data_IF_798884542260
#
_entry.id   IF_798884542260
#
_cell.length_a   1.000
_cell.length_b   1.000
_cell.length_c   1.000
_cell.angle_alpha   90.00
_cell.angle_beta   90.00
_cell.angle_gamma   90.00
#
_symmetry.space_group_name_H-M   'P 1'
#
loop_
_entity.id
_entity.type
_entity.pdbx_description
1 polymer ?
#
# COMPACT_ATOMS: atom_id res chain seq x y z
N UNK A 1 3.47 13.83 19.71
CA UNK A 1 3.80 14.59 18.74
C UNK A 1 3.20 14.64 17.72
N UNK A 2 2.60 15.40 17.35
CA UNK A 2 1.48 15.11 15.86
C UNK A 2 2.95 15.20 14.22
N UNK A 3 2.00 14.41 13.70
CA UNK A 3 3.15 13.21 13.10
C UNK A 3 3.72 14.90 12.20
N UNK A 4 2.84 15.91 11.46
CA UNK A 4 2.93 16.43 10.86
C UNK A 4 4.25 17.41 11.61
N UNK A 5 4.46 17.56 12.69
CA UNK A 5 5.47 18.37 13.79
C UNK A 5 6.59 17.70 13.43
N UNK A 6 6.34 16.28 13.94
CA UNK A 6 7.23 15.46 13.59
C UNK A 6 8.39 15.67 12.02
N UNK A 7 7.34 15.63 11.42
CA UNK A 7 7.92 16.01 10.00
C UNK A 7 8.69 17.09 9.00
N UNK A 8 7.95 18.03 9.84
CA UNK A 8 8.96 19.71 10.52
C UNK A 8 10.00 19.62 10.99
N UNK A 9 10.18 19.18 12.44
CA UNK A 9 11.31 18.63 12.86
C UNK A 9 12.22 18.32 12.53
N UNK A 10 12.02 17.10 11.48
CA UNK A 10 12.99 16.51 11.13
C UNK A 10 14.00 17.30 10.03
N UNK A 11 13.18 18.00 8.97
CA UNK A 11 13.53 19.24 8.08
C UNK A 11 13.82 20.33 8.71
N UNK A 12 14.14 20.76 9.96
CA UNK A 12 14.67 21.93 10.60
C UNK A 12 16.16 21.62 11.13
N UNK A 13 15.67 20.22 11.55
CA UNK A 13 17.18 19.31 12.05
C UNK A 13 18.34 19.10 11.12
N UNK A 14 17.73 19.35 9.44
CA UNK A 14 18.76 19.10 8.13
C UNK A 14 18.82 17.24 7.82
N UNK A 15 16.96 16.98 8.28
CA UNK A 15 16.64 15.73 7.86
C UNK A 15 16.14 15.92 6.63
N UNK A 16 15.94 15.83 5.23
CA UNK A 16 14.98 16.18 4.09
C UNK A 16 13.96 14.76 4.40
N UNK A 17 13.21 14.80 3.88
CA UNK A 17 12.04 14.35 3.58
C UNK A 17 11.38 14.08 2.33
N UNK A 18 11.82 13.28 1.40
CA UNK A 18 12.19 12.83 0.30
C UNK A 18 10.71 11.69 -0.13
N UNK A 19 10.35 11.83 -1.43
CA UNK A 19 10.02 13.00 -2.21
C UNK A 19 9.07 13.85 -2.34
N UNK A 20 9.01 15.12 -2.32
CA UNK A 20 7.85 16.00 -2.96
C UNK A 20 6.94 16.26 -3.84
N UNK A 21 5.82 16.64 -3.88
CA UNK A 21 5.02 16.64 -4.98
C UNK A 21 5.68 16.87 -6.05
N UNK A 22 6.47 17.81 -6.05
CA UNK A 22 6.92 18.09 -8.07
C UNK A 22 7.85 17.05 -8.24
N UNK A 23 8.49 16.33 -7.40
CA UNK A 23 9.70 15.15 -7.53
C UNK A 23 10.15 14.32 -9.15
N UNK A 24 8.18 14.11 -9.35
CA UNK A 24 8.78 13.70 -10.89
C UNK A 24 8.99 14.49 -12.13
N UNK A 25 8.93 15.63 -11.90
CA UNK A 25 9.78 16.68 -12.79
C UNK A 25 11.17 16.08 -13.05
N UNK A 26 11.71 15.98 -11.36
CA UNK A 26 13.10 15.27 -11.28
C UNK A 26 13.59 14.02 -11.91
N UNK A 27 13.02 12.96 -11.90
CA UNK A 27 12.82 11.49 -12.03
C UNK A 27 12.09 11.01 -13.10
N UNK A 28 12.68 11.40 -14.27
CA UNK A 28 12.00 11.21 -15.68
C UNK A 28 11.64 9.23 -16.13
N UNK A 29 12.48 8.75 -15.39
CA UNK A 29 12.38 7.16 -15.10
C UNK A 29 11.41 6.78 -14.22
N UNK A 30 11.02 7.62 -13.21
CA UNK A 30 9.90 7.17 -12.17
C UNK A 30 8.17 7.85 -12.66
N UNK A 31 7.52 6.77 -12.81
CA UNK A 31 6.16 7.14 -13.06
C UNK A 31 5.30 7.56 -11.79
N UNK A 32 5.01 8.88 -11.80
CA UNK A 32 3.97 9.46 -10.57
C UNK A 32 2.93 8.11 -10.73
N UNK A 33 2.44 7.96 -9.64
CA UNK A 33 0.86 7.29 -9.42
C UNK A 33 0.06 8.51 -9.40
N UNK A 34 -0.86 8.17 -9.72
CA UNK A 34 -2.61 9.00 -9.36
C UNK A 34 -2.67 8.85 -8.06
N UNK A 35 -2.73 10.15 -7.56
CA UNK A 35 -2.66 11.19 -6.21
C UNK A 35 -4.16 10.29 -5.30
N UNK A 36 -5.35 10.27 -6.24
CA UNK A 36 -6.18 9.77 -5.28
C UNK A 36 -6.17 8.64 -5.02
N UNK A 37 -6.21 7.92 -5.86
CA UNK A 37 -5.78 5.99 -5.60
C UNK A 37 -4.79 6.00 -4.75
N UNK A 38 -3.81 6.64 -5.12
CA UNK A 38 -2.44 6.47 -3.95
C UNK A 38 -2.83 6.72 -2.57
N UNK A 39 -3.61 8.00 -2.26
CA UNK A 39 -3.80 8.61 -1.06
C UNK A 39 -4.83 7.31 -0.29
N UNK A 40 -5.41 6.92 -1.38
CA UNK A 40 -6.95 5.68 -0.50
C UNK A 40 -5.90 4.48 -0.24
N UNK A 41 -4.84 3.90 -1.17
CA UNK A 41 -4.04 2.73 -0.77
C UNK A 41 -3.44 2.97 0.58
N UNK A 42 -2.96 4.26 0.78
CA UNK A 42 -1.84 4.61 1.90
C UNK A 42 -3.09 4.95 3.11
N UNK A 43 -4.70 4.58 3.24
CA UNK A 43 -5.76 5.13 3.84
C UNK A 43 -5.63 3.20 4.47
N UNK A 44 -5.51 2.54 3.59
CA UNK A 44 -5.99 1.15 3.65
C UNK A 44 -4.81 1.04 4.51
N UNK A 45 -3.58 0.73 3.98
CA UNK A 45 -2.49 0.33 4.74
C UNK A 45 -2.08 0.75 5.81
N UNK A 46 -2.66 1.92 6.49
CA UNK A 46 -2.26 2.21 7.74
C UNK A 46 -4.22 1.71 8.39
N UNK A 47 -5.17 1.74 8.01
CA UNK A 47 -6.08 0.49 8.44
C UNK A 47 -5.68 -0.77 8.85
N UNK A 48 -4.69 -1.36 8.09
CA UNK A 48 -4.50 -2.78 8.43
C UNK A 48 -2.99 -2.75 8.79
N UNK A 49 -2.57 -1.98 8.81
CA UNK A 49 -1.07 -1.88 9.32
C UNK A 49 -0.89 -2.87 10.65
N UNK A 50 -1.22 -3.18 11.82
CA UNK A 50 -1.60 -3.87 12.42
C UNK A 50 -1.86 -5.37 12.35
N UNK A 51 -2.25 -5.75 10.89
CA UNK A 51 -2.81 -7.04 10.86
C UNK A 51 -2.23 -7.43 9.54
N UNK A 52 -1.56 -6.71 8.63
CA UNK A 52 -1.30 -7.16 7.77
C UNK A 52 0.37 -6.74 7.71
N UNK A 53 1.14 -7.50 7.03
CA UNK A 53 2.35 -7.33 6.54
C UNK A 53 2.18 -6.80 4.86
N UNK A 54 3.15 -5.28 4.59
CA UNK A 54 2.79 -4.86 2.97
C UNK A 54 4.23 -4.86 2.88
N UNK A 55 4.50 -5.11 1.70
CA UNK A 55 5.78 -4.72 0.82
C UNK A 55 6.08 -4.19 -0.25
N UNK A 56 6.63 -3.89 -0.96
CA UNK A 56 7.00 -3.49 -2.03
C UNK A 56 6.82 -4.49 -3.32
N UNK A 57 6.67 -4.73 -4.28
CA UNK A 57 6.75 -5.35 -5.89
C UNK A 57 7.55 -4.56 -6.59
N UNK A 58 8.51 -5.66 -7.65
CA UNK A 58 9.20 -5.08 -8.37
C UNK A 58 8.42 -4.14 -9.76
N UNK A 59 6.98 -5.01 -9.73
CA UNK A 59 6.34 -4.36 -10.70
C UNK A 59 5.65 -3.41 -10.27
N UNK A 60 5.40 -2.59 -9.60
CA UNK A 60 5.12 -1.58 -9.33
C UNK A 60 5.41 -0.49 -10.53
N UNK A 61 6.74 -0.18 -10.42
CA UNK A 61 7.51 0.38 -11.52
C UNK A 61 6.98 0.31 -12.66
N UNK A 62 6.54 -0.97 -13.26
CA UNK A 62 6.08 -1.38 -14.17
C UNK A 62 4.78 -0.96 -15.14
N UNK A 63 3.39 -1.29 -13.79
CA UNK A 63 2.21 -1.08 -13.62
C UNK A 63 1.60 0.53 -14.37
N UNK A 64 2.56 1.45 -14.61
CA UNK A 64 2.13 2.82 -15.03
C UNK A 64 1.27 3.60 -13.97
N UNK A 65 0.54 4.74 -14.42
CA UNK A 65 0.37 5.80 -13.56
C UNK A 65 -0.93 5.19 -12.49
N UNK A 66 -1.83 4.48 -13.03
CA UNK A 66 -3.69 4.17 -12.71
C UNK A 66 -3.27 2.90 -12.10
N UNK A 67 -2.33 2.07 -11.29
CA UNK A 67 -1.98 0.96 -11.42
C UNK A 67 -0.70 1.00 -9.95
N UNK A 68 -1.38 0.57 -8.40
CA UNK A 68 -0.22 0.58 -7.48
C UNK A 68 -0.56 -1.54 -7.74
N UNK A 69 0.68 -1.51 -7.70
CA UNK A 69 1.06 -3.35 -7.12
C UNK A 69 2.19 -3.51 -6.33
N UNK A 70 1.79 -3.95 -4.93
CA UNK A 70 2.57 -4.38 -3.89
C UNK A 70 2.50 -5.77 -3.03
N UNK A 71 2.62 -6.37 -2.45
CA UNK A 71 2.62 -7.40 -2.26
C UNK A 71 2.32 -7.53 -0.40
N UNK A 72 1.57 -8.45 0.19
CA UNK A 72 0.47 -8.44 1.17
C UNK A 72 0.47 -10.23 1.61
N UNK A 73 0.68 -9.78 2.77
CA UNK A 73 0.62 -11.03 3.90
C UNK A 73 -0.30 -11.00 4.97
N UNK A 74 -1.02 -11.17 5.54
CA UNK A 74 -2.17 -11.40 7.00
C UNK A 74 -0.64 -12.10 7.94
N UNK A 75 -1.06 -11.08 9.11
CA UNK A 75 -0.32 -11.21 10.27
C UNK A 75 -1.50 -12.44 11.38
N UNK A 76 -1.14 -13.70 10.91
CA UNK A 76 -1.56 -14.08 12.41
C UNK A 76 -0.96 -15.10 12.93
N UNK A 77 -0.98 -15.03 14.23
CA UNK A 77 0.48 -14.99 15.04
C UNK A 77 0.72 -16.59 15.64
N UNK A 78 -0.14 -17.55 15.17
CA UNK A 78 -0.47 -18.71 14.97
C UNK A 78 0.35 -19.71 13.66
N UNK A 79 0.02 -18.81 12.75
CA UNK A 79 0.93 -19.20 11.39
C UNK A 79 2.17 -18.24 10.68
N UNK A 80 2.87 -19.16 11.20
CA UNK A 80 4.50 -18.33 10.68
C UNK A 80 4.29 -18.64 9.21
N UNK A 81 4.04 -19.14 8.56
CA UNK A 81 4.39 -19.48 6.91
C UNK A 81 3.13 -18.94 6.16
N UNK A 82 2.38 -17.54 6.37
CA UNK A 82 1.58 -17.14 5.45
C UNK A 82 2.36 -16.62 4.34
N UNK A 83 2.40 -16.84 3.29
CA UNK A 83 2.82 -16.71 1.73
C UNK A 83 2.97 -15.21 1.05
N UNK A 84 3.63 -14.12 0.73
CA UNK A 84 2.99 -13.02 0.45
C UNK A 84 2.34 -12.96 -1.45
N UNK A 85 1.18 -12.49 -1.41
CA UNK A 85 0.52 -12.57 -2.32
C UNK A 85 0.77 -10.96 -3.02
N UNK A 86 1.02 -11.25 -4.16
CA UNK A 86 0.79 -9.85 -4.93
C UNK A 86 -0.51 -9.27 -5.59
N UNK A 87 -0.92 -7.94 -5.08
CA UNK A 87 -1.64 -7.72 -5.72
C UNK A 87 -1.82 -6.08 -6.20
N UNK A 88 -2.64 -5.89 -7.01
CA UNK A 88 -2.81 -4.99 -7.97
C UNK A 88 -3.67 -3.90 -7.62
N UNK A 89 -3.78 -2.65 -7.49
CA UNK A 89 -5.00 -1.91 -6.73
C UNK A 89 -4.63 -0.39 -7.80
N UNK A 90 -6.18 -0.85 -8.61
CA UNK A 90 -6.37 0.45 -9.96
C UNK A 90 -7.40 1.49 -9.00
N UNK A 91 -7.59 2.59 -9.61
CA UNK A 91 -8.99 3.49 -9.34
C UNK A 91 -10.31 2.89 -9.15
N UNK A 92 -10.23 1.65 -9.86
CA UNK A 92 -11.53 1.06 -10.02
C UNK A 92 -12.03 0.00 -9.47
N UNK A 93 -11.05 -0.59 -8.89
CA UNK A 93 -10.75 -2.43 -8.45
C UNK A 93 -9.67 -1.85 -7.78
N UNK A 94 -9.54 -3.70 -6.87
CA UNK A 94 -8.38 -3.71 -6.44
C UNK A 94 -8.54 -5.60 -6.54
N UNK A 95 -7.46 -6.29 -6.59
CA UNK A 95 -7.45 -8.06 -6.77
C UNK A 95 -6.06 -8.28 -6.49
N UNK A 96 -6.16 -9.63 -6.33
CA UNK A 96 -4.85 -10.59 -6.42
C UNK A 96 -4.33 -11.41 -7.47
N UNK A 97 -3.64 -10.78 -7.73
CA UNK A 97 -2.58 -11.14 -9.23
C UNK A 97 -2.12 -12.58 -9.24
N UNK A 98 -2.65 -12.73 -10.57
CA UNK A 98 -1.31 -14.80 -10.41
C UNK A 98 -0.28 -14.17 -11.31
N UNK A 99 0.57 -13.39 -10.46
CA UNK A 99 1.66 -13.25 -10.62
C UNK A 99 2.81 -13.19 -9.54
N UNK A 100 3.85 -13.61 -9.60
CA UNK A 100 4.89 -14.31 -8.09
C UNK A 100 5.83 -12.54 -8.72
N UNK A 101 6.45 -12.36 -7.79
CA UNK A 101 7.69 -11.66 -8.14
C UNK A 101 8.64 -12.09 -8.97
N UNK A 102 8.61 -13.64 -8.61
CA UNK A 102 10.01 -14.88 -9.63
C UNK A 102 9.58 -14.62 -11.44
N UNK A 103 8.19 -14.30 -11.64
CA UNK A 103 7.51 -14.56 -13.02
C UNK A 103 8.39 -13.58 -13.86
N UNK A 104 8.86 -13.98 -15.06
CA UNK A 104 9.31 -13.30 -16.05
C UNK A 104 8.39 -12.14 -16.70
N UNK A 105 7.17 -12.34 -16.88
CA UNK A 105 6.31 -10.83 -17.26
C UNK A 105 5.61 -10.72 -16.45
N UNK A 106 5.17 -9.73 -16.22
CA UNK A 106 3.82 -8.87 -15.25
C UNK A 106 2.48 -9.51 -15.38
N UNK A 107 1.80 -10.45 -14.99
CA UNK A 107 0.57 -10.73 -15.50
C UNK A 107 -0.63 -9.86 -14.63
N UNK A 108 -1.43 -8.56 -15.41
CA UNK A 108 -2.47 -7.87 -14.36
C UNK A 108 -4.37 -8.90 -14.48
N UNK A 109 -3.94 -10.08 -14.63
CA UNK A 109 -5.17 -10.98 -15.05
C UNK A 109 -5.56 -11.64 -12.75
N UNK A 110 -6.58 -11.31 -12.71
CA UNK A 110 -6.69 -11.59 -11.46
C UNK A 110 -6.89 -13.22 -11.13
N UNK A 111 -6.70 -13.86 -10.13
CA UNK A 111 -6.82 -15.10 -9.94
C UNK A 111 -8.44 -15.75 -10.17
N UNK A 112 -8.21 -16.72 -10.86
CA UNK A 112 -9.57 -16.95 -11.16
C UNK A 112 -10.57 -17.46 -9.75
N UNK A 113 -11.97 -17.10 -9.87
CA UNK A 113 -12.72 -17.10 -9.31
C UNK A 113 -12.74 -16.44 -7.67
N UNK A 114 -11.69 -15.18 -8.21
CA UNK A 114 -11.75 -13.90 -6.98
C UNK A 114 -13.07 -13.20 -7.37
N UNK A 115 -13.56 -12.90 -6.22
CA UNK A 115 -14.80 -12.00 -6.61
C UNK A 115 -14.23 -10.44 -6.87
N UNK A 116 -15.21 -9.50 -7.11
CA UNK A 116 -14.85 -8.23 -7.65
C UNK A 116 -15.15 -7.09 -6.52
N UNK A 117 -13.80 -6.38 -6.44
CA UNK A 117 -13.53 -5.46 -5.17
C UNK A 117 -13.34 -4.16 -5.84
N UNK A 118 -14.17 -3.30 -5.21
CA UNK A 118 -13.98 -2.14 -5.70
C UNK A 118 -12.71 -1.30 -5.22
N UNK A 119 -11.86 -1.82 -4.41
CA UNK A 119 -11.08 -1.04 -3.64
C UNK A 119 -10.17 -1.95 -2.47
N UNK A 120 -8.99 -1.69 -2.09
CA UNK A 120 -8.24 -2.43 -1.58
C UNK A 120 -8.85 -3.19 0.05
N UNK A 121 -9.79 -1.88 0.63
CA UNK A 121 -10.25 -2.05 1.92
C UNK A 121 -11.42 -3.23 1.55
N UNK A 122 -12.21 -3.33 0.58
CA UNK A 122 -13.27 -4.25 -0.17
C UNK A 122 -12.47 -5.76 -0.25
N UNK A 123 -11.43 -6.01 -0.78
CA UNK A 123 -10.58 -6.57 -1.23
C UNK A 123 -10.15 -7.90 0.34
N UNK A 124 -9.71 -6.44 0.99
CA UNK A 124 -9.14 -7.18 2.51
C UNK A 124 -9.99 -7.85 3.12
N UNK A 125 -11.42 -7.21 3.46
CA UNK A 125 -12.84 -7.53 4.05
C UNK A 125 -13.45 -9.31 3.51
N UNK A 126 -13.24 -9.08 2.12
CA UNK A 126 -13.41 -10.28 1.74
C UNK A 126 -13.07 -11.88 1.59
N UNK A 127 -11.47 -11.74 2.07
CA UNK A 127 -10.62 -12.48 1.83
C UNK A 127 -9.77 -12.26 3.69
N UNK A 128 -10.04 -11.64 4.68
CA UNK A 128 -9.14 -11.95 5.87
C UNK A 128 -9.80 -12.43 6.86
N UNK A 129 -9.12 -12.87 7.68
CA UNK A 129 -9.34 -13.86 9.01
C UNK A 129 -10.45 -13.23 9.82
N UNK A 130 -11.56 -14.04 11.12
CA UNK A 130 -11.97 -12.93 12.22
C UNK A 130 -11.08 -12.43 12.76
N UNK A 131 -10.02 -12.74 12.82
CA UNK A 131 -8.88 -11.89 14.07
C UNK A 131 -8.57 -10.37 13.51
N UNK A 132 -8.29 -10.77 11.83
CA UNK A 132 -7.94 -9.55 11.40
C UNK A 132 -9.38 -7.81 11.43
N UNK A 133 -10.65 -8.70 11.83
CA UNK A 133 -11.85 -7.96 11.66
C UNK A 133 -11.92 -7.44 13.51
N UNK A 134 -11.87 -8.18 14.18
CA UNK A 134 -11.67 -7.43 15.55
C UNK A 134 -10.10 -6.69 15.82
N UNK A 135 -9.25 -7.31 15.48
CA UNK A 135 -8.32 -6.19 15.34
C UNK A 135 -8.87 -4.35 14.58
N UNK A 136 -9.51 -4.88 13.16
CA UNK A 136 -9.91 -3.50 12.97
C UNK A 136 -10.73 -2.78 13.46
N UNK A 137 -11.89 -3.28 14.38
CA UNK A 137 -12.81 -2.73 15.27
C UNK A 137 -12.00 -1.84 16.66
N UNK A 138 -11.29 -2.45 17.24
CA UNK A 138 -10.58 -1.71 18.05
C UNK A 138 -9.17 -0.89 17.78
N UNK A 139 -8.81 -0.46 16.14
CA UNK A 139 -7.90 0.43 16.10
C UNK A 139 -7.94 1.50 16.13
N UNK A 140 -6.56 1.81 16.95
CA UNK A 140 -6.59 3.67 17.27
C UNK A 140 -6.03 4.39 16.01
N UNK A 141 -7.62 5.28 15.90
CA UNK A 141 -7.53 6.40 15.19
C UNK A 141 -6.59 7.34 15.01
N UNK A 142 -5.44 7.78 15.97
CA UNK A 142 -4.34 8.38 15.82
C UNK A 142 -3.04 7.54 15.18
N UNK A 143 -2.96 6.11 15.56
CA UNK A 143 -2.16 5.29 14.80
C UNK A 143 -2.50 5.63 13.39
N UNK A 144 -3.91 4.75 13.07
CA UNK A 144 -4.11 5.04 11.40
C UNK A 144 -3.72 6.34 11.03
N UNK A 145 -4.27 7.65 11.68
CA UNK A 145 -3.64 8.80 10.80
C UNK A 145 -2.02 9.19 11.32
N UNK A 146 -1.56 8.58 12.07
CA UNK A 146 0.11 8.54 12.24
C UNK A 146 0.47 8.10 10.63
N UNK A 147 0.49 7.00 10.78
CA UNK A 147 0.69 5.93 9.10
C UNK A 147 0.50 6.43 8.37
N UNK A 148 -0.96 7.04 7.85
CA UNK A 148 -1.53 7.68 6.99
C UNK A 148 -0.83 8.82 6.17
N UNK A 149 -0.01 9.56 7.29
CA UNK A 149 0.30 10.99 7.41
C UNK A 149 2.00 10.51 6.90
N UNK A 150 2.84 9.46 7.89
CA UNK A 150 3.73 9.26 7.60
C UNK A 150 4.02 8.72 5.57
N UNK A 151 2.94 7.59 5.06
CA UNK A 151 3.00 7.29 4.10
C UNK A 151 2.61 8.23 2.99
N UNK A 152 2.36 9.09 3.35
CA UNK A 152 1.68 10.14 2.46
C UNK A 152 2.84 11.66 1.97
N UNK A 153 4.03 11.78 3.40
CA UNK A 153 4.87 12.13 3.11
C UNK A 153 6.04 11.57 2.35
N UNK A 154 6.40 10.51 2.85
CA UNK A 154 7.61 10.16 1.89
C UNK A 154 6.69 8.85 0.57
N UNK A 155 5.46 9.40 -0.26
CA UNK A 155 4.90 8.76 -1.07
C UNK A 155 5.94 6.94 -1.43
N UNK A 156 5.88 6.68 -1.11
CA UNK A 156 6.55 5.45 -1.14
C UNK A 156 6.20 4.58 -2.44
N UNK A 157 5.12 4.33 -2.30
CA UNK A 157 4.27 3.67 -3.97
C UNK A 157 3.76 4.80 -5.15
N UNK A 158 4.56 5.91 -5.22
CA UNK A 158 4.61 6.71 -5.74
C UNK A 158 5.42 6.57 -6.89
N UNK A 159 7.20 6.09 -6.33
CA UNK A 159 8.16 6.09 -6.96
C UNK A 159 8.97 4.88 -6.74
N UNK A 160 8.12 3.50 -6.47
CA UNK A 160 8.37 2.27 -6.15
C UNK A 160 8.21 1.42 -7.49
#
# INVERSE_FOLDING_TARGET
MEPTKLVRTLKQGGIDIFPSFDTFVFMPNLTSKHLVMEYHVYYCLALFSLSYHFSWSRWNLAAGYFNIVLQMKELIERRKNTTFQVLSATPYRALFVDCTEVSSVFNNTGIIGTKFCCDLYSLVMDTCSYITKEKLENIDCELVATVYTMLRQTRILGFS
#
